data_IF_196479563137
#
_entry.id   IF_196479563137
#
_cell.length_a   1.000
_cell.length_b   1.000
_cell.length_c   1.000
_cell.angle_alpha   90.00
_cell.angle_beta   90.00
_cell.angle_gamma   90.00
#
_symmetry.space_group_name_H-M   'P 1'
#
loop_
_entity.id
_entity.type
_entity.pdbx_description
1 polymer ?
#
# COMPACT_ATOMS: atom_id res chain seq x y z
N UNK A 1 -15.21 -0.72 15.56
CA UNK A 1 -15.54 -0.62 13.61
C UNK A 1 -14.44 -1.52 13.62
N UNK A 2 -15.05 -2.21 12.09
CA UNK A 2 -14.41 -3.38 11.40
C UNK A 2 -14.32 -3.10 10.23
N UNK A 3 -13.45 -3.38 9.22
CA UNK A 3 -13.28 -3.26 7.61
C UNK A 3 -13.76 -4.10 7.24
N UNK A 4 -14.56 -5.59 7.08
CA UNK A 4 -15.51 -6.26 6.88
C UNK A 4 -16.62 -6.70 7.79
N UNK A 5 -17.64 -7.49 7.10
CA UNK A 5 -18.50 -8.20 7.85
C UNK A 5 -17.84 -8.84 8.50
N UNK A 6 -16.88 -9.74 7.72
CA UNK A 6 -16.06 -11.22 8.26
C UNK A 6 -15.40 -10.50 9.28
N UNK A 7 -14.69 -9.72 8.99
CA UNK A 7 -13.72 -9.02 10.38
C UNK A 7 -14.46 -9.45 12.02
N UNK A 8 -15.82 -9.05 11.87
CA UNK A 8 -16.71 -9.51 13.23
C UNK A 8 -17.01 -10.60 13.50
N UNK A 9 -16.65 -11.73 12.72
CA UNK A 9 -16.87 -13.29 13.17
C UNK A 9 -15.86 -13.50 13.95
N UNK A 10 -14.28 -13.03 14.58
CA UNK A 10 -13.71 -13.33 15.46
C UNK A 10 -12.48 -12.52 15.39
N UNK A 11 -11.99 -12.19 16.56
CA UNK A 11 -10.72 -11.18 17.38
C UNK A 11 -9.34 -11.08 15.92
N UNK A 12 -9.30 -12.37 15.73
CA UNK A 12 -8.01 -13.01 14.97
C UNK A 12 -8.47 -12.50 13.66
N UNK A 13 -9.98 -12.39 13.24
CA UNK A 13 -10.15 -11.89 11.38
C UNK A 13 -9.83 -10.65 11.37
N UNK A 14 -10.64 -9.37 12.15
CA UNK A 14 -10.00 -8.32 12.81
C UNK A 14 -8.64 -7.98 12.21
N UNK A 15 -7.97 -8.71 13.01
CA UNK A 15 -6.40 -8.80 12.78
C UNK A 15 -6.09 -8.98 11.62
N UNK A 16 -6.56 -10.15 10.80
CA UNK A 16 -6.33 -10.86 9.76
C UNK A 16 -6.86 -9.54 8.41
N UNK A 17 -7.85 -9.07 8.34
CA UNK A 17 -8.76 -8.70 7.64
C UNK A 17 -7.89 -7.00 7.32
N UNK A 18 -7.26 -6.81 8.54
CA UNK A 18 -6.91 -5.21 8.72
C UNK A 18 -5.20 -5.49 8.21
N UNK A 19 -4.78 -6.40 8.47
CA UNK A 19 -3.35 -6.80 8.22
C UNK A 19 -3.35 -7.06 6.20
N UNK A 20 -3.97 -7.55 5.67
CA UNK A 20 -4.26 -7.86 4.61
C UNK A 20 -4.43 -7.01 3.42
N UNK A 21 -5.49 -5.77 3.85
CA UNK A 21 -5.72 -4.90 3.46
C UNK A 21 -4.39 -3.89 3.54
N UNK A 22 -3.78 -3.63 4.47
CA UNK A 22 -2.48 -2.99 4.56
C UNK A 22 -1.28 -3.56 3.96
N UNK A 23 -1.31 -4.56 3.09
CA UNK A 23 -0.47 -5.15 2.28
C UNK A 23 -0.69 -4.86 1.11
N UNK A 24 -2.05 -4.88 0.53
CA UNK A 24 -2.54 -4.60 -0.44
C UNK A 24 -2.87 -2.97 -0.99
N UNK A 25 -2.31 -1.96 0.34
CA UNK A 25 -2.25 -0.79 0.07
C UNK A 25 -0.94 -0.45 -0.18
N UNK A 26 -0.08 -0.65 0.69
CA UNK A 26 1.50 -0.48 0.84
C UNK A 26 1.80 -1.15 -0.83
N UNK A 27 1.39 -2.64 -1.12
CA UNK A 27 1.78 -3.23 -2.52
C UNK A 27 1.30 -2.46 -3.53
N UNK A 28 -0.02 -2.03 -3.75
CA UNK A 28 -0.30 -0.78 -4.76
C UNK A 28 0.48 0.65 -4.74
N UNK A 29 0.98 1.26 -3.77
CA UNK A 29 1.70 2.31 -3.41
C UNK A 29 3.05 2.25 -4.11
N UNK A 30 3.77 0.80 -4.23
CA UNK A 30 4.68 0.59 -4.36
C UNK A 30 4.99 0.41 -5.72
N UNK A 31 3.62 -0.85 -6.37
CA UNK A 31 3.93 -0.64 -7.40
C UNK A 31 3.29 0.66 -8.36
N UNK A 32 2.51 1.41 -8.06
CA UNK A 32 2.23 2.41 -8.43
C UNK A 32 3.44 3.54 -8.80
N UNK A 33 4.34 3.47 -7.74
CA UNK A 33 5.60 4.41 -7.48
C UNK A 33 6.59 4.13 -8.67
N UNK A 34 6.49 2.40 -8.82
CA UNK A 34 7.76 1.74 -10.27
C UNK A 34 7.44 2.29 -11.39
N UNK A 35 5.75 2.48 -11.71
CA UNK A 35 5.35 2.53 -12.97
C UNK A 35 5.30 4.10 -13.13
N UNK A 36 5.36 4.88 -11.82
CA UNK A 36 5.75 6.64 -12.34
C UNK A 36 4.05 7.03 -11.86
N UNK A 37 2.92 6.68 -11.64
CA UNK A 37 1.71 7.17 -10.92
C UNK A 37 1.54 7.93 -10.07
N UNK A 38 2.15 7.46 -9.18
CA UNK A 38 2.23 8.31 -7.66
C UNK A 38 4.26 8.75 -7.72
N UNK A 39 4.11 10.03 -7.70
CA UNK A 39 5.55 10.73 -6.81
C UNK A 39 6.00 9.61 -5.72
N UNK A 40 7.13 9.04 -5.58
CA UNK A 40 7.87 7.95 -4.58
C UNK A 40 8.13 8.99 -3.20
N UNK A 41 7.90 10.12 -2.82
CA UNK A 41 8.73 10.68 -2.20
C UNK A 41 6.80 10.78 -1.04
N UNK A 42 6.71 9.56 -0.45
CA UNK A 42 5.55 9.47 0.31
C UNK A 42 5.99 9.16 1.79
N UNK A 43 6.45 10.02 2.74
CA UNK A 43 7.58 9.40 3.86
C UNK A 43 6.64 9.37 5.12
N UNK A 44 5.51 9.72 4.83
CA UNK A 44 4.58 9.45 6.08
C UNK A 44 3.61 8.39 5.87
N UNK A 45 2.87 7.72 6.52
CA UNK A 45 2.05 6.66 6.59
C UNK A 45 0.93 7.03 5.61
N UNK A 46 -0.08 8.57 6.44
CA UNK A 46 -0.58 9.46 5.91
C UNK A 46 -0.59 9.66 4.39
N UNK A 47 0.68 10.37 4.03
CA UNK A 47 0.95 10.72 2.34
C UNK A 47 0.67 9.24 1.53
N UNK A 48 1.10 7.86 2.19
CA UNK A 48 0.91 6.85 1.62
C UNK A 48 -0.96 6.16 1.13
N UNK A 49 -1.46 6.65 2.19
CA UNK A 49 -2.84 6.28 2.34
C UNK A 49 -3.80 7.00 1.37
N UNK A 50 -2.88 8.51 1.49
CA UNK A 50 -3.69 9.63 0.45
C UNK A 50 -3.70 9.57 -0.90
N UNK A 51 -2.09 8.67 -1.08
CA UNK A 51 -1.68 8.61 -2.64
C UNK A 51 -2.80 7.30 -2.97
N UNK A 52 -2.49 6.37 -1.92
CA UNK A 52 -3.75 4.79 -2.58
C UNK A 52 -4.77 5.43 -2.63
N UNK A 53 -5.67 6.43 -1.74
CA UNK A 53 -6.97 6.79 -1.89
C UNK A 53 -7.00 7.14 -3.35
N UNK A 54 -6.20 8.00 -3.69
CA UNK A 54 -6.35 8.97 -5.09
C UNK A 54 -6.20 7.94 -6.33
N UNK A 55 -5.19 6.92 -6.01
CA UNK A 55 -5.36 5.64 -7.26
C UNK A 55 -6.74 5.41 -7.33
N UNK A 56 -7.02 4.76 -5.99
CA UNK A 56 -8.58 3.72 -5.90
C UNK A 56 -9.46 4.55 -6.47
N UNK A 57 -9.66 6.02 -6.42
CA UNK A 57 -10.81 6.50 -7.53
C UNK A 57 -10.49 6.32 -8.70
N UNK A 58 -9.55 6.56 -8.98
CA UNK A 58 -8.82 6.64 -10.51
C UNK A 58 -9.08 5.68 -11.30
N UNK A 59 -8.50 4.03 -10.62
CA UNK A 59 -8.91 3.12 -10.71
C UNK A 59 -10.10 2.43 -11.31
N UNK A 60 -11.05 2.46 -10.15
CA UNK A 60 -12.33 2.75 -10.04
C UNK A 60 -13.28 3.28 -11.31
N UNK A 61 -12.80 4.52 -11.54
CA UNK A 61 -13.38 5.03 -13.11
C UNK A 61 -13.14 4.72 -14.21
N UNK A 62 -11.73 4.29 -14.45
CA UNK A 62 -11.34 3.51 -15.49
C UNK A 62 -12.38 1.99 -15.88
N UNK A 63 -12.34 1.50 -14.56
CA UNK A 63 -13.13 0.08 -14.79
C UNK A 63 -14.55 0.22 -15.13
N UNK A 64 -15.03 1.45 -14.26
CA UNK A 64 -16.66 2.12 -14.58
C UNK A 64 -16.86 1.93 -15.69
N UNK A 65 -15.70 2.95 -16.65
CA UNK A 65 -15.86 3.28 -18.14
C UNK A 65 -15.73 2.23 -18.85
N UNK A 66 -15.23 1.05 -18.57
CA UNK A 66 -15.12 -0.26 -19.41
C UNK A 66 -16.28 -0.98 -18.80
N UNK A 67 -17.15 -1.05 -18.25
CA UNK A 67 -17.82 -1.88 -17.51
C UNK A 67 -17.93 -3.05 -16.82
N UNK A 68 -16.17 -2.93 -16.05
CA UNK A 68 -16.28 -3.61 -15.22
C UNK A 68 -16.32 -2.91 -13.61
N UNK A 69 -16.34 -3.96 -12.20
CA UNK A 69 -16.22 -3.86 -11.00
C UNK A 69 -15.68 -2.90 -10.82
N UNK A 70 -15.73 -2.11 -9.68
CA UNK A 70 -14.63 -1.34 -8.73
C UNK A 70 -13.61 -2.39 -8.85
N UNK A 71 -12.37 -1.73 -8.50
CA UNK A 71 -11.07 -2.66 -8.40
C UNK A 71 -10.99 -2.53 -6.76
N UNK A 72 -11.19 -1.58 -6.42
CA UNK A 72 -10.47 -1.16 -4.74
C UNK A 72 -11.93 0.37 -4.36
N UNK A 73 -12.75 -0.55 -3.54
CA UNK A 73 -13.92 0.22 -3.61
C UNK A 73 -13.92 0.52 -2.22
N UNK A 74 -12.82 -0.14 -1.52
CA UNK A 74 -12.91 0.15 -0.16
C UNK A 74 -12.66 1.87 0.29
N UNK A 75 -13.26 1.93 1.67
CA UNK A 75 -13.60 3.13 2.12
C UNK A 75 -13.36 2.83 3.74
N UNK A 76 -11.84 3.73 4.18
CA UNK A 76 -11.69 3.83 5.25
C UNK A 76 -11.92 4.32 6.43
N UNK A 77 -12.38 4.23 7.54
CA UNK A 77 -13.01 4.98 8.38
C UNK A 77 -11.81 5.21 10.10
N UNK A 78 -11.98 6.69 10.38
CA UNK A 78 -11.10 6.89 11.50
C UNK A 78 -10.73 6.18 12.22
N UNK A 79 -11.25 4.84 12.86
CA UNK A 79 -10.88 3.51 13.42
C UNK A 79 -10.24 2.60 12.81
N UNK A 80 -10.53 2.14 11.79
CA UNK A 80 -9.82 1.64 10.78
C UNK A 80 -7.88 2.21 10.07
N UNK A 81 -8.10 3.44 10.42
CA UNK A 81 -6.96 4.75 10.34
C UNK A 81 -6.06 4.14 11.07
N UNK A 82 -6.63 4.42 12.64
CA UNK A 82 -5.70 4.12 14.01
C UNK A 82 -4.91 2.68 13.44
N UNK A 83 -5.63 1.60 13.30
CA UNK A 83 -5.56 0.41 13.06
C UNK A 83 -4.37 0.21 12.29
N UNK A 84 -4.60 0.48 10.79
CA UNK A 84 -2.98 0.42 9.91
C UNK A 84 -2.13 1.49 10.50
N UNK A 85 -2.42 2.73 11.26
CA UNK A 85 -1.13 3.10 11.58
C UNK A 85 -0.67 1.96 12.56
N UNK A 86 -0.84 1.38 13.61
CA UNK A 86 -0.52 0.31 14.41
C UNK A 86 0.61 -0.77 13.77
N UNK A 87 -0.33 -0.97 12.63
CA UNK A 87 0.70 -2.10 11.54
C UNK A 87 1.88 -1.31 11.63
N UNK A 88 1.66 -0.29 10.57
CA UNK A 88 2.65 0.43 9.86
C UNK A 88 3.89 1.08 11.25
N UNK A 89 3.46 1.27 12.81
CA UNK A 89 4.55 1.45 13.04
C UNK A 89 5.37 0.43 13.66
N UNK A 90 4.56 -1.02 13.52
CA UNK A 90 5.36 -1.90 13.85
C UNK A 90 5.90 -2.58 12.83
N UNK A 91 5.59 -2.46 11.75
CA UNK A 91 6.85 -3.18 10.53
C UNK A 91 7.67 -1.95 10.28
N UNK A 92 7.76 -0.16 10.44
CA UNK A 92 8.91 0.55 10.41
C UNK A 92 9.73 0.02 11.69
N UNK A 93 9.40 -0.28 12.98
CA UNK A 93 9.95 -0.64 14.02
C UNK A 93 11.25 -2.06 13.93
N UNK A 94 10.53 -3.07 13.21
CA UNK A 94 10.91 -3.81 12.62
C UNK A 94 12.24 -3.47 11.81
N UNK A 95 12.04 -2.96 10.91
CA UNK A 95 12.72 -2.40 9.41
C UNK A 95 13.84 -1.98 10.16
N UNK A 96 13.83 -0.60 11.23
CA UNK A 96 14.92 -0.17 12.09
C UNK A 96 15.57 -0.93 13.13
N UNK A 97 14.90 -2.29 13.22
CA UNK A 97 16.24 -3.20 13.94
C UNK A 97 16.86 -4.10 13.07
N UNK A 98 16.46 -3.67 11.79
CA UNK A 98 17.38 -4.57 10.70
C UNK A 98 17.05 -6.06 10.95
N UNK A 99 15.68 -6.46 11.85
CA UNK A 99 15.20 -7.60 11.73
C UNK A 99 14.54 -8.33 10.15
N UNK A 100 14.34 -7.47 9.07
CA UNK A 100 14.16 -7.92 7.79
C UNK A 100 14.66 -6.82 6.84
N UNK A 101 15.20 -7.26 5.82
CA UNK A 101 15.60 -6.30 4.63
C UNK A 101 14.91 -6.55 3.14
N UNK A 102 14.13 -5.38 2.85
CA UNK A 102 13.43 -5.46 1.73
C UNK A 102 14.23 -5.61 0.62
N UNK A 103 13.49 -6.85 -0.27
CA UNK A 103 14.54 -7.00 -1.71
C UNK A 103 14.10 -5.85 -2.24
N UNK A 104 15.60 -5.46 -2.93
CA UNK A 104 15.45 -4.23 -3.82
C UNK A 104 14.40 -4.26 -4.77
N UNK A 105 13.93 -3.50 -5.16
CA UNK A 105 12.51 -3.11 -6.18
C UNK A 105 13.57 -3.48 -7.45
N UNK A 106 12.43 -4.26 -7.99
CA UNK A 106 12.55 -4.93 -9.50
C UNK A 106 13.10 -3.62 -9.84
N UNK A 107 14.35 -3.58 -11.58
CA UNK A 107 14.46 -2.19 -11.78
C UNK A 107 13.80 -1.65 -12.81
N UNK A 108 13.45 -0.40 -12.72
CA UNK A 108 12.40 0.51 -13.22
C UNK A 108 12.88 0.37 -14.63
N UNK A 109 11.79 0.45 -15.39
CA UNK A 109 11.89 1.00 -16.96
C UNK A 109 11.89 1.85 -17.57
N UNK A 110 13.26 2.08 -17.97
CA UNK A 110 13.20 3.50 -18.47
C UNK A 110 12.92 3.49 -20.02
N UNK A 111 12.38 4.76 -20.12
CA UNK A 111 11.91 5.19 -21.36
C UNK A 111 12.32 4.32 -22.81
N UNK A 112 13.89 3.83 -22.70
CA UNK A 112 13.91 3.42 -23.99
C UNK A 112 13.88 2.04 -23.68
N UNK A 113 13.27 1.15 -22.76
CA UNK A 113 13.63 -0.07 -22.23
C UNK A 113 14.11 -0.72 -21.71
N UNK A 114 15.48 -0.12 -21.35
CA UNK A 114 16.85 -0.68 -20.35
C UNK A 114 15.51 -0.72 -18.78
N UNK A 115 16.71 -1.68 -18.03
CA UNK A 115 16.42 -1.66 -16.71
C UNK A 115 17.40 -1.20 -15.96
N UNK A 116 17.09 -0.16 -15.34
CA UNK A 116 18.40 0.02 -14.66
C UNK A 116 17.98 -0.18 -12.90
N UNK A 117 18.62 -0.81 -12.87
CA UNK A 117 19.15 -1.58 -10.95
C UNK A 117 18.96 -0.36 -10.21
N UNK A 118 17.98 0.00 -9.26
CA UNK A 118 17.89 0.67 -8.10
C UNK A 118 19.08 0.88 -7.58
N UNK A 119 19.86 2.04 -7.51
CA UNK A 119 20.64 2.17 -5.82
C UNK A 119 20.23 1.64 -5.33
N UNK A 120 21.09 0.49 -4.08
CA UNK A 120 20.37 0.20 -3.19
C UNK A 120 20.26 1.13 -2.30
N UNK A 121 19.11 0.90 -1.49
CA UNK A 121 19.04 2.20 -0.47
C UNK A 121 19.64 1.32 0.40
N UNK A 122 20.78 2.81 0.87
CA UNK A 122 22.25 2.42 2.06
C UNK A 122 21.04 3.03 3.10
N UNK A 123 20.48 2.15 3.80
CA UNK A 123 19.95 2.42 5.31
C UNK A 123 21.45 2.41 5.84
N UNK A 124 21.20 3.54 6.77
CA UNK A 124 22.39 4.53 7.78
C UNK A 124 22.88 3.38 8.67
#
# INVERSE_FOLDING_TARGET
NYISRYATMHPWEDFAETFANYLDMMDTVETSEHFGFVNGNCPTFMDKLHAYERLGVAINELNRGVGVLDLVPEVFTPSVIEKLRTIDKAVMTIQTRGLWTTPQAPCSISNDGSCATPSSVQVP
#
